data_IF_247509064585
#
_entry.id   IF_247509064585
#
_cell.length_a   1.000
_cell.length_b   1.000
_cell.length_c   1.000
_cell.angle_alpha   90.00
_cell.angle_beta   90.00
_cell.angle_gamma   90.00
#
_symmetry.space_group_name_H-M   'P 1'
#
loop_
_entity.id
_entity.type
_entity.pdbx_description
1 polymer ?
#
# COMPACT_ATOMS: atom_id res chain seq x y z
N UNK A 1 -2.50 -7.45 -5.54
CA UNK A 1 -2.65 -8.69 -4.20
C UNK A 1 -1.54 -8.48 -3.33
N UNK A 2 -1.61 -8.13 -1.87
CA UNK A 2 -1.03 -7.44 -1.17
C UNK A 2 -0.95 -8.93 0.12
N UNK A 3 0.09 -9.29 0.69
CA UNK A 3 0.51 -10.46 1.59
C UNK A 3 0.79 -9.46 2.94
N UNK A 4 -0.29 -9.64 4.18
CA UNK A 4 0.66 -8.99 5.59
C UNK A 4 1.27 -9.98 6.11
N UNK A 5 2.30 -10.19 6.66
CA UNK A 5 2.98 -11.35 7.56
C UNK A 5 3.17 -10.93 8.97
N UNK A 6 2.66 -11.47 9.85
CA UNK A 6 3.34 -10.97 11.04
C UNK A 6 2.92 -12.58 11.91
N UNK A 7 4.31 -12.41 13.11
CA UNK A 7 4.25 -13.20 14.21
C UNK A 7 4.29 -14.81 12.91
N UNK A 8 5.34 -14.88 11.78
CA UNK A 8 5.63 -16.09 11.09
C UNK A 8 4.28 -16.57 10.50
N UNK A 9 2.97 -15.57 9.92
CA UNK A 9 2.05 -15.97 9.44
C UNK A 9 1.22 -15.10 8.72
N UNK A 10 0.60 -15.58 7.71
CA UNK A 10 -0.03 -14.45 6.71
C UNK A 10 -1.63 -14.26 7.74
N UNK A 11 -1.61 -13.09 7.59
CA UNK A 11 -2.87 -11.90 8.45
C UNK A 11 -3.35 -11.86 7.44
N UNK A 12 -3.25 -11.35 6.30
CA UNK A 12 -4.26 -11.09 4.78
C UNK A 12 -3.68 -10.96 3.47
N UNK A 13 -4.49 -11.75 3.05
CA UNK A 13 -3.88 -11.93 1.30
C UNK A 13 -4.97 -11.38 0.35
N UNK A 14 -5.03 -9.86 0.21
CA UNK A 14 -6.05 -9.51 -0.38
C UNK A 14 -5.64 -8.23 -1.21
N UNK A 15 -6.29 -7.25 -1.96
CA UNK A 15 -6.57 -6.16 -2.05
C UNK A 15 -5.80 -5.07 -1.78
N UNK A 16 -5.23 -4.22 -2.01
CA UNK A 16 -5.00 -3.18 -1.34
C UNK A 16 -5.88 -2.54 -0.36
N UNK A 17 -7.22 -2.01 -0.73
CA UNK A 17 -8.27 -1.63 -0.36
C UNK A 17 -8.82 -2.33 0.49
N UNK A 18 -8.98 -4.20 0.02
CA UNK A 18 -9.34 -4.96 1.58
C UNK A 18 -8.20 -4.85 2.70
N UNK A 19 -6.79 -4.96 2.25
CA UNK A 19 -5.84 -4.74 3.49
C UNK A 19 -6.16 -3.27 4.19
N UNK A 20 -6.10 -2.36 3.77
CA UNK A 20 -6.92 -1.00 4.16
C UNK A 20 -7.80 -1.03 5.38
N UNK A 21 -8.82 -2.05 4.85
CA UNK A 21 -10.14 -1.59 5.54
C UNK A 21 -10.24 -2.29 6.62
N UNK A 22 -9.33 -3.67 6.44
CA UNK A 22 -9.30 -4.46 8.00
C UNK A 22 -8.99 -3.80 9.02
N UNK A 23 -9.67 -3.78 9.74
CA UNK A 23 -9.59 -3.68 11.48
C UNK A 23 -8.86 -4.06 12.19
N UNK A 24 -7.35 -3.62 12.52
CA UNK A 24 -6.31 -4.11 12.75
C UNK A 24 -4.94 -3.25 13.40
N UNK A 25 -4.96 -2.92 14.52
CA UNK A 25 -3.76 -1.96 14.88
C UNK A 25 -3.06 -1.52 14.36
N UNK A 26 -2.26 -3.37 13.92
CA UNK A 26 -0.93 -3.04 13.63
C UNK A 26 -0.91 -2.18 11.67
N UNK A 27 -2.40 -2.88 11.02
CA UNK A 27 -2.53 -1.79 9.82
C UNK A 27 -2.27 -0.33 10.01
N UNK A 28 -3.35 -0.46 11.27
CA UNK A 28 -3.86 1.36 11.60
C UNK A 28 -2.12 2.08 11.33
N UNK A 29 -1.80 1.73 12.25
CA UNK A 29 -0.47 2.34 12.67
C UNK A 29 0.42 2.31 11.21
N UNK A 30 0.61 1.16 10.29
CA UNK A 30 1.19 1.26 9.61
C UNK A 30 1.06 1.99 8.64
N UNK A 31 -0.16 2.48 8.54
CA UNK A 31 -1.20 3.34 7.19
C UNK A 31 -0.74 4.99 7.94
N UNK A 32 -1.15 4.52 9.20
CA UNK A 32 -1.11 6.42 9.46
C UNK A 32 0.33 7.20 10.13
N UNK A 33 1.18 6.14 10.32
CA UNK A 33 3.05 5.81 10.65
C UNK A 33 3.95 6.78 9.34
N UNK A 34 5.41 6.39 9.92
CA UNK A 34 5.85 7.34 8.76
C UNK A 34 6.29 6.42 8.09
N UNK A 35 5.87 5.19 7.85
CA UNK A 35 5.65 4.27 6.83
C UNK A 35 4.82 4.68 5.66
N UNK A 36 3.50 4.68 5.98
CA UNK A 36 2.58 4.87 5.65
C UNK A 36 2.70 6.61 4.55
N UNK A 37 3.28 7.58 5.05
CA UNK A 37 3.57 8.88 4.58
C UNK A 37 4.42 8.76 3.20
N UNK A 38 5.54 8.07 3.64
CA UNK A 38 6.87 6.99 2.65
C UNK A 38 6.35 6.72 1.50
N UNK A 39 5.44 5.50 1.82
CA UNK A 39 4.84 4.98 0.56
C UNK A 39 4.28 5.58 -0.29
N UNK A 40 2.84 6.89 0.58
CA UNK A 40 2.32 7.79 -0.40
C UNK A 40 3.27 8.77 -1.44
N UNK A 41 4.38 9.17 -0.58
CA UNK A 41 5.72 9.47 -1.48
C UNK A 41 6.23 9.04 -2.55
N UNK A 42 5.87 7.89 -2.46
CA UNK A 42 6.99 7.00 -2.86
C UNK A 42 5.80 6.67 -4.55
N UNK A 43 4.51 6.57 -4.12
CA UNK A 43 3.33 6.44 -5.22
C UNK A 43 3.45 7.90 -6.24
N UNK A 44 3.59 8.82 -5.40
CA UNK A 44 3.45 10.31 -5.91
C UNK A 44 4.71 10.70 -6.47
N UNK A 45 5.61 9.90 -6.07
CA UNK A 45 7.27 9.91 -7.46
C UNK A 45 7.17 9.19 -8.27
N UNK A 46 6.25 7.73 -8.23
CA UNK A 46 6.60 6.51 -9.26
C UNK A 46 5.56 7.02 -10.40
N UNK A 47 4.29 8.02 -10.01
CA UNK A 47 3.74 8.52 -10.78
C UNK A 47 4.18 9.72 -11.69
N UNK A 48 5.58 9.97 -11.78
CA UNK A 48 6.25 10.81 -12.92
C UNK A 48 5.61 10.98 -13.94
N UNK A 49 6.34 11.88 -14.94
CA UNK A 49 5.53 12.21 -15.98
C UNK A 49 5.73 11.71 -17.30
N UNK A 50 6.02 10.34 -17.27
CA UNK A 50 6.12 9.35 -18.49
C UNK A 50 4.39 8.32 -18.39
N UNK A 51 3.64 8.61 -18.13
CA UNK A 51 2.43 7.84 -18.12
C UNK A 51 1.56 8.69 -19.32
N UNK A 52 1.53 7.74 -20.49
CA UNK A 52 0.81 7.98 -21.88
C UNK A 52 1.91 8.26 -23.13
N UNK A 53 2.24 8.04 -23.65
CA UNK A 53 2.32 8.22 -25.53
C UNK A 53 1.40 8.12 -25.81
N UNK A 54 0.36 9.29 -26.36
CA UNK A 54 -0.39 9.08 -27.49
C UNK A 54 -0.37 7.72 -28.60
N UNK A 55 -1.74 6.99 -28.77
CA UNK A 55 -1.90 6.16 -29.51
C UNK A 55 -1.99 6.70 -31.25
N UNK A 56 -1.62 6.75 -32.34
CA UNK A 56 -1.27 7.05 -33.81
C UNK A 56 -1.59 6.33 -34.46
#
# INVERSE_FOLDING_TARGET
RVAVLSRKRVLVNDTLDAVAATDDDWIHDYFHGPRGRAAHDATSRAAGPFGKPEQH
#
